data_IF_088768856772
#
_entry.id   IF_088768856772
#
_cell.length_a   1.000
_cell.length_b   1.000
_cell.length_c   1.000
_cell.angle_alpha   90.00
_cell.angle_beta   90.00
_cell.angle_gamma   90.00
#
_symmetry.space_group_name_H-M   'P 1'
#
loop_
_entity.id
_entity.type
_entity.pdbx_description
1 polymer ?
#
# COMPACT_ATOMS: atom_id res chain seq x y z
N UNK A 1 -16.29 -8.70 10.33
CA UNK A 1 -15.31 -7.29 10.26
C UNK A 1 -14.93 -7.31 8.87
N UNK A 2 -15.64 -6.44 7.66
CA UNK A 2 -14.66 -6.46 6.47
C UNK A 2 -13.59 -6.06 6.56
N UNK A 3 -12.88 -7.35 5.23
CA UNK A 3 -11.69 -6.85 5.41
C UNK A 3 -11.53 -5.54 4.59
N UNK A 4 -10.91 -4.62 4.95
CA UNK A 4 -10.84 -3.39 4.57
C UNK A 4 -9.34 -3.20 5.02
N UNK A 5 -8.87 -2.27 3.32
CA UNK A 5 -7.48 -1.78 3.34
C UNK A 5 -7.33 -0.96 4.89
N UNK A 6 -6.18 -0.67 5.29
CA UNK A 6 -5.65 0.05 6.50
C UNK A 6 -4.27 0.84 5.55
N UNK A 7 -4.89 1.83 5.00
CA UNK A 7 -3.77 3.06 4.45
C UNK A 7 -2.66 3.58 5.21
N UNK A 8 -2.94 3.35 6.48
CA UNK A 8 -1.83 3.61 7.78
C UNK A 8 -0.82 3.07 7.83
N UNK A 9 -1.08 1.79 7.71
CA UNK A 9 -0.28 0.47 8.17
C UNK A 9 0.32 -0.17 6.67
N UNK A 10 -0.46 0.32 5.72
CA UNK A 10 0.34 -0.19 4.41
C UNK A 10 1.26 0.72 4.00
N UNK A 11 1.11 2.14 4.31
CA UNK A 11 2.17 3.24 4.21
C UNK A 11 3.39 3.15 5.28
N UNK A 12 3.09 2.64 6.46
CA UNK A 12 4.86 1.84 7.35
C UNK A 12 4.90 1.00 6.93
N UNK A 13 4.41 -0.30 6.15
CA UNK A 13 4.99 -1.36 5.72
C UNK A 13 5.31 -1.35 4.10
N UNK A 14 4.79 -0.18 3.93
CA UNK A 14 5.83 0.61 2.46
C UNK A 14 6.71 1.16 2.71
N UNK A 15 6.99 2.29 3.63
CA UNK A 15 8.08 3.09 4.31
C UNK A 15 9.34 1.93 4.61
N UNK A 16 9.04 1.12 5.31
CA UNK A 16 10.15 0.31 5.64
C UNK A 16 10.44 -0.54 4.71
N UNK A 17 10.05 -0.65 3.37
CA UNK A 17 10.35 -1.49 2.61
C UNK A 17 11.40 -0.99 1.65
N UNK A 18 10.76 0.28 1.14
CA UNK A 18 11.16 1.37 0.46
C UNK A 18 12.60 1.79 0.80
N UNK A 19 12.77 2.47 1.86
CA UNK A 19 14.24 2.37 2.89
C UNK A 19 14.88 1.71 2.69
N UNK A 20 14.71 0.08 2.86
CA UNK A 20 15.36 -0.75 2.94
C UNK A 20 15.44 -0.95 1.16
N UNK A 21 15.31 -0.36 0.02
CA UNK A 21 15.20 -0.48 -1.33
C UNK A 21 16.06 0.91 -1.39
N UNK A 22 16.71 2.13 -0.49
CA UNK A 22 17.47 3.32 -0.18
C UNK A 22 16.37 4.50 -1.41
N UNK A 23 15.13 4.00 -1.25
CA UNK A 23 14.15 5.24 -2.01
C UNK A 23 14.13 6.23 -1.18
N UNK A 24 13.80 7.50 -1.71
CA UNK A 24 13.62 8.77 -1.34
C UNK A 24 12.31 9.37 -0.92
N UNK A 25 12.21 8.76 0.68
CA UNK A 25 10.50 9.49 0.99
C UNK A 25 10.17 10.49 1.62
N UNK A 26 11.07 11.76 0.94
CA UNK A 26 10.63 12.79 1.02
C UNK A 26 9.11 13.37 1.20
N UNK A 27 8.59 14.01 1.81
CA UNK A 27 7.54 14.59 1.67
C UNK A 27 7.27 15.99 1.10
N UNK A 28 5.79 16.04 0.36
CA UNK A 28 5.48 17.38 0.49
C UNK A 28 4.72 17.80 1.73
N UNK A 29 4.42 19.12 2.15
CA UNK A 29 3.23 19.52 2.63
C UNK A 29 1.79 18.57 2.00
N UNK A 30 1.10 17.88 3.01
CA UNK A 30 0.02 17.58 2.40
C UNK A 30 0.46 15.72 2.49
N UNK A 31 1.41 15.54 2.97
CA UNK A 31 1.60 14.06 2.89
C UNK A 31 2.30 12.91 1.23
N UNK A 32 1.77 13.73 0.71
CA UNK A 32 2.28 13.07 -0.85
C UNK A 32 4.19 12.90 -0.70
N UNK A 33 5.00 12.06 -1.57
CA UNK A 33 6.11 11.76 -1.63
C UNK A 33 6.43 12.57 -2.89
N UNK A 34 7.58 13.34 -3.09
CA UNK A 34 7.89 14.45 -3.28
C UNK A 34 9.03 13.83 -4.85
N UNK A 35 9.51 12.71 -4.33
CA UNK A 35 10.00 11.50 -5.88
C UNK A 35 8.75 10.84 -6.39
N UNK A 36 8.81 11.27 -7.97
CA UNK A 36 8.13 10.67 -8.75
C UNK A 36 8.17 8.89 -8.71
N UNK A 37 9.28 8.39 -8.54
CA UNK A 37 9.63 6.88 -8.53
C UNK A 37 8.88 6.37 -7.19
N UNK A 38 8.96 7.28 -5.84
CA UNK A 38 8.40 6.59 -4.58
C UNK A 38 6.75 6.95 -4.99
N UNK A 39 6.26 7.62 -5.58
CA UNK A 39 4.77 7.79 -5.71
C UNK A 39 4.86 7.23 -6.98
N UNK A 40 5.16 6.87 -7.45
CA UNK A 40 4.56 5.01 -8.42
C UNK A 40 4.48 3.58 -7.45
N UNK A 41 5.90 4.09 -6.95
CA UNK A 41 6.33 2.57 -6.10
C UNK A 41 5.24 2.66 -4.93
N UNK A 42 4.92 3.77 -4.34
CA UNK A 42 3.23 3.62 -3.51
C UNK A 42 1.94 3.30 -4.40
N UNK A 43 1.85 3.81 -5.36
CA UNK A 43 0.44 3.24 -5.74
C UNK A 43 0.26 2.07 -6.24
N UNK A 44 1.63 1.46 -6.88
CA UNK A 44 1.81 -0.18 -7.30
C UNK A 44 1.67 -1.38 -5.74
N UNK A 45 2.06 -0.45 -4.99
CA UNK A 45 1.89 -1.39 -3.71
C UNK A 45 0.47 -1.24 -3.20
N UNK A 46 0.05 -0.14 -2.78
CA UNK A 46 -1.60 -0.07 -2.31
C UNK A 46 -2.41 -0.62 -3.68
N UNK A 47 -2.09 -1.15 -5.12
CA UNK A 47 -3.06 -1.29 -5.96
C UNK A 47 -2.73 -3.53 -5.66
N UNK A 48 -1.58 -3.66 -5.71
CA UNK A 48 -1.40 -4.82 -5.12
C UNK A 48 -2.13 -5.44 -4.01
N UNK A 49 -2.22 -4.49 -2.96
CA UNK A 49 -2.58 -4.74 -1.32
C UNK A 49 -4.54 -4.61 -1.56
N UNK A 50 -4.99 -4.30 -2.29
CA UNK A 50 -6.31 -4.26 -2.87
C UNK A 50 -6.99 -5.20 -3.13
N UNK A 51 -5.69 -5.59 -4.14
CA UNK A 51 -6.27 -6.61 -5.34
C UNK A 51 -6.23 -8.30 -4.73
N UNK A 52 -5.00 -8.21 -3.27
CA UNK A 52 -5.20 -9.03 -1.92
C UNK A 52 -6.56 -9.05 -1.55
N UNK A 53 -6.63 -8.27 -0.99
CA UNK A 53 -8.08 -8.15 -0.08
C UNK A 53 -9.03 -8.45 -0.89
N UNK A 54 -9.73 -8.33 -2.04
CA UNK A 54 -10.45 -8.58 -2.63
C UNK A 54 -10.12 -10.11 -3.30
N UNK A 55 -9.37 -11.17 -3.58
CA UNK A 55 -9.39 -12.43 -3.49
C UNK A 55 -9.25 -13.06 -2.36
N UNK A 56 -8.77 -12.73 -1.51
CA UNK A 56 -9.31 -13.22 -0.04
C UNK A 56 -10.73 -12.88 0.39
N UNK A 57 -11.48 -11.65 -0.12
CA UNK A 57 -13.01 -11.57 0.34
C UNK A 57 -13.78 -12.51 -1.05
N UNK A 58 -13.05 -12.95 -1.85
CA UNK A 58 -13.98 -13.91 -2.83
C UNK A 58 -13.69 -15.46 -1.98
N UNK A 59 -12.39 -16.13 -1.97
CA UNK A 59 -12.58 -17.19 -1.28
C UNK A 59 -13.01 -17.43 0.02
N UNK A 60 -12.79 -16.34 0.89
CA UNK A 60 -14.10 -16.59 2.32
C UNK A 60 -14.88 -16.17 2.04
N UNK A 61 -15.54 -15.77 1.13
CA UNK A 61 -16.82 -15.32 0.80
C UNK A 61 -17.64 -16.52 0.46
N UNK A 62 -16.94 -17.78 -0.68
CA UNK A 62 -17.61 -18.28 -0.93
C UNK A 62 -17.63 -19.66 -1.00
N UNK A 63 -17.72 -20.04 0.63
CA UNK A 63 -17.59 -20.83 1.48
C UNK A 63 -19.16 -21.37 2.11
N UNK A 64 -20.73 -21.25 1.47
CA UNK A 64 -21.53 -20.97 2.03
C UNK A 64 -21.93 -22.16 1.19
#
# INVERSE_FOLDING_TARGET
>A
MGMQLDFEQENLMFERAAAAMSMRLDKLPGGFYADQGTQHAWALWIHRAALTIEILAMHLGGSQ
#
